data_IF_124153398600
#
_entry.id   IF_124153398600
#
_cell.length_a   1.000
_cell.length_b   1.000
_cell.length_c   1.000
_cell.angle_alpha   90.00
_cell.angle_beta   90.00
_cell.angle_gamma   90.00
#
_symmetry.space_group_name_H-M   'P 1'
#
loop_
_entity.id
_entity.type
_entity.pdbx_description
1 polymer ?
#
# COMPACT_ATOMS: atom_id res chain seq x y z
N UNK A 1 35.25 63.52 -28.30
CA UNK A 1 34.11 63.02 -27.45
C UNK A 1 33.52 61.70 -27.48
N UNK A 2 34.45 60.86 -27.45
CA UNK A 2 34.13 59.34 -27.77
C UNK A 2 34.52 58.68 -26.68
N UNK A 3 34.28 58.79 -25.30
CA UNK A 3 34.18 58.19 -24.56
C UNK A 3 32.46 57.64 -23.60
N UNK A 4 31.82 57.73 -24.22
CA UNK A 4 30.26 57.14 -23.77
C UNK A 4 29.84 55.82 -23.95
N UNK A 5 29.96 55.59 -25.41
CA UNK A 5 29.71 54.65 -26.07
C UNK A 5 30.20 52.76 -25.68
N UNK A 6 30.97 52.76 -24.69
CA UNK A 6 31.55 51.43 -24.10
C UNK A 6 30.78 50.82 -22.77
N UNK A 7 30.14 51.61 -22.09
CA UNK A 7 29.73 51.11 -20.45
C UNK A 7 27.74 50.69 -20.81
N UNK A 8 27.28 50.55 -22.01
CA UNK A 8 26.30 50.75 -22.31
C UNK A 8 25.68 49.23 -22.60
N UNK A 9 26.98 48.46 -22.88
CA UNK A 9 26.47 46.86 -23.95
C UNK A 9 26.81 45.85 -22.83
N UNK A 10 26.56 46.10 -21.55
CA UNK A 10 26.89 44.83 -20.16
C UNK A 10 25.76 45.04 -19.55
N UNK A 11 24.51 45.46 -19.57
CA UNK A 11 23.45 45.10 -18.93
C UNK A 11 22.03 44.91 -19.25
N UNK A 12 22.40 44.11 -20.46
CA UNK A 12 21.45 43.27 -21.14
C UNK A 12 21.34 41.72 -21.18
N UNK A 13 20.51 41.29 -20.82
CA UNK A 13 20.88 39.86 -20.82
C UNK A 13 21.61 38.57 -19.46
N UNK A 14 21.12 39.64 -18.06
CA UNK A 14 20.75 38.06 -17.37
C UNK A 14 19.44 38.40 -17.11
N UNK A 15 18.18 37.44 -18.19
CA UNK A 15 16.87 36.99 -18.00
C UNK A 15 17.67 35.82 -16.70
N UNK A 16 17.07 36.20 -15.69
CA UNK A 16 16.93 35.13 -14.43
C UNK A 16 15.89 34.40 -15.60
N UNK A 17 16.40 33.14 -15.50
CA UNK A 17 15.36 31.67 -15.97
C UNK A 17 14.82 31.90 -14.65
N UNK A 18 13.80 32.23 -14.56
CA UNK A 18 12.75 32.23 -13.62
C UNK A 18 12.01 30.47 -14.08
N UNK A 19 13.06 29.55 -13.90
CA UNK A 19 12.19 28.37 -13.90
C UNK A 19 10.51 28.42 -12.72
N UNK A 20 9.56 28.67 -13.39
CA UNK A 20 8.60 28.26 -13.03
C UNK A 20 7.95 26.88 -12.99
N UNK A 21 8.96 26.15 -11.76
CA UNK A 21 8.39 24.88 -11.53
C UNK A 21 7.02 25.24 -10.74
N UNK A 22 5.80 24.46 -11.15
CA UNK A 22 4.75 24.49 -10.45
C UNK A 22 5.29 24.23 -8.56
N UNK A 23 4.90 25.21 -7.94
CA UNK A 23 5.03 24.53 -6.93
C UNK A 23 3.81 23.37 -6.64
N UNK A 24 4.11 22.33 -6.64
CA UNK A 24 3.01 21.37 -6.15
C UNK A 24 2.42 21.40 -5.10
N UNK A 25 1.20 22.53 -4.80
CA UNK A 25 0.53 22.72 -3.75
C UNK A 25 0.07 21.28 -3.40
N UNK A 26 0.30 19.85 -3.17
CA UNK A 26 0.32 18.58 -3.33
C UNK A 26 0.49 18.32 -1.84
N UNK A 27 -0.53 17.91 -0.45
CA UNK A 27 -0.16 17.55 0.48
C UNK A 27 0.51 15.98 0.76
N UNK A 28 0.98 15.19 -0.21
CA UNK A 28 1.79 14.12 -0.55
C UNK A 28 2.80 14.39 -1.45
N UNK A 29 3.61 13.47 -1.40
CA UNK A 29 4.75 13.65 -2.30
C UNK A 29 5.06 11.95 -2.26
N UNK A 30 5.29 11.24 -3.32
CA UNK A 30 5.81 9.81 -3.54
C UNK A 30 7.44 9.95 -3.89
N UNK A 31 8.42 9.61 -3.63
CA UNK A 31 9.48 9.78 -3.91
C UNK A 31 10.01 8.17 -3.75
N UNK A 32 11.03 7.94 -5.11
CA UNK A 32 11.34 6.59 -5.04
C UNK A 32 12.54 5.93 -6.17
N UNK A 33 12.76 5.24 -6.19
CA UNK A 33 13.63 4.63 -7.18
C UNK A 33 13.63 3.22 -7.62
N UNK A 34 13.78 2.55 -9.13
CA UNK A 34 13.87 1.26 -8.84
C UNK A 34 15.49 0.59 -9.49
N UNK A 35 15.83 0.64 -8.91
CA UNK A 35 17.48 -0.15 -9.42
C UNK A 35 17.08 -1.00 -10.87
N UNK A 36 17.92 -0.61 -11.75
CA UNK A 36 18.08 -1.73 -12.96
C UNK A 36 16.77 -0.89 -14.38
N UNK A 37 15.86 -0.13 -13.89
CA UNK A 37 15.12 0.50 -14.92
C UNK A 37 15.61 1.57 -15.81
N UNK A 38 15.81 0.99 -16.73
CA UNK A 38 16.57 2.35 -17.91
C UNK A 38 15.37 3.35 -18.52
N UNK A 39 14.23 2.73 -18.91
CA UNK A 39 12.89 3.41 -19.06
C UNK A 39 11.76 2.44 -18.57
N UNK A 40 10.46 3.53 -18.32
CA UNK A 40 9.37 2.79 -17.82
C UNK A 40 8.47 3.84 -17.87
N UNK A 41 7.41 3.51 -17.06
CA UNK A 41 6.40 4.34 -16.51
C UNK A 41 6.05 4.31 -15.39
N UNK A 42 6.35 5.16 -14.56
CA UNK A 42 5.59 4.70 -13.28
C UNK A 42 4.03 5.57 -12.89
N UNK A 43 3.16 4.63 -12.36
CA UNK A 43 2.03 5.78 -12.06
C UNK A 43 1.57 5.43 -10.45
N UNK A 44 1.14 6.50 -9.70
CA UNK A 44 0.55 6.42 -8.24
C UNK A 44 -0.91 6.52 -8.66
N UNK A 45 -1.32 5.34 -8.68
CA UNK A 45 -2.74 4.90 -8.28
C UNK A 45 -3.70 4.70 -6.90
N UNK A 46 -4.70 4.96 -7.25
CA UNK A 46 -5.81 4.45 -6.16
C UNK A 46 -7.01 3.31 -6.68
N UNK A 47 -7.59 2.75 -5.63
CA UNK A 47 -8.09 2.04 -5.94
C UNK A 47 -9.81 3.02 -5.70
N UNK A 48 -10.74 3.54 -6.64
CA UNK A 48 -11.95 3.74 -6.47
C UNK A 48 -13.30 3.01 -6.29
N UNK A 49 -14.23 2.95 -5.96
CA UNK A 49 -15.13 2.00 -5.73
C UNK A 49 -15.76 1.35 -7.03
N UNK A 50 -15.89 -0.16 -6.05
CA UNK A 50 -15.91 -1.28 -7.24
C UNK A 50 -15.08 -1.54 -8.21
N UNK A 51 -13.96 -1.48 -7.56
CA UNK A 51 -12.58 -2.44 -7.79
C UNK A 51 -11.90 -1.10 -8.99
N UNK A 52 -12.53 0.31 -9.52
CA UNK A 52 -11.95 0.60 -10.94
C UNK A 52 -10.55 1.68 -10.13
N UNK A 53 -9.41 1.24 -10.97
CA UNK A 53 -7.60 2.25 -10.72
C UNK A 53 -8.19 3.19 -11.20
N UNK A 54 -7.95 4.27 -10.21
CA UNK A 54 -7.27 5.86 -11.38
C UNK A 54 -5.88 5.76 -10.98
N UNK A 55 -5.68 6.57 -11.95
CA UNK A 55 -4.00 7.11 -12.08
C UNK A 55 -3.86 8.73 -11.68
N UNK A 56 -3.53 8.99 -10.35
CA UNK A 56 -2.99 9.62 -9.41
C UNK A 56 -2.65 10.81 -9.96
N UNK A 57 -1.36 10.53 -10.33
CA UNK A 57 -0.56 11.19 -11.23
C UNK A 57 1.05 9.86 -11.91
N UNK A 58 1.48 10.52 -12.83
CA UNK A 58 2.74 9.57 -13.40
C UNK A 58 3.77 10.09 -13.87
N UNK A 59 5.55 9.32 -14.23
CA UNK A 59 5.98 9.69 -14.35
C UNK A 59 7.00 8.59 -15.44
N UNK A 60 7.15 9.51 -16.74
CA UNK A 60 8.31 8.88 -17.66
C UNK A 60 9.63 8.84 -16.84
N UNK A 61 10.18 7.76 -17.19
CA UNK A 61 11.88 7.39 -16.60
C UNK A 61 12.66 7.23 -17.85
N UNK A 62 13.34 7.84 -17.87
CA UNK A 62 14.18 7.75 -19.04
C UNK A 62 15.92 8.22 -18.46
N UNK A 63 16.53 6.92 -17.88
CA UNK A 63 18.24 7.10 -17.38
C UNK A 63 17.79 7.93 -16.46
N UNK A 64 16.84 8.81 -15.48
CA UNK A 64 16.90 9.24 -14.15
C UNK A 64 16.84 7.99 -13.30
N UNK A 65 17.57 7.76 -11.74
CA UNK A 65 17.49 6.86 -10.99
C UNK A 65 16.21 7.34 -10.37
N UNK A 66 15.44 8.20 -9.80
CA UNK A 66 14.50 8.86 -9.19
C UNK A 66 13.36 9.17 -10.02
N UNK A 67 12.58 8.86 -9.34
CA UNK A 67 10.95 9.67 -9.48
C UNK A 67 10.43 10.17 -8.37
N UNK A 68 9.48 11.02 -8.73
CA UNK A 68 8.56 11.71 -7.69
C UNK A 68 7.17 11.88 -8.24
N UNK A 69 6.53 11.45 -7.49
CA UNK A 69 4.92 11.81 -7.82
C UNK A 69 3.85 12.60 -6.74
N UNK A 70 3.08 12.72 -7.20
CA UNK A 70 2.35 13.88 -6.26
C UNK A 70 0.81 13.85 -6.66
N UNK A 71 0.46 13.88 -4.75
CA UNK A 71 -1.50 14.07 -5.23
C UNK A 71 -1.78 14.40 -3.88
N UNK A 72 -2.89 14.79 -3.77
CA UNK A 72 -3.67 15.27 -2.38
C UNK A 72 -4.66 14.13 -1.97
N UNK A 73 -4.01 13.82 -0.19
CA UNK A 73 -4.43 13.51 0.31
C UNK A 73 -5.55 13.96 1.71
N UNK A 74 -7.08 13.38 1.60
CA UNK A 74 -8.28 14.17 2.66
C UNK A 74 -7.59 13.27 4.51
N UNK A 75 -7.05 12.15 3.45
CA UNK A 75 -7.37 11.26 4.98
C UNK A 75 -6.31 9.75 4.51
N UNK A 76 -5.26 9.16 5.85
CA UNK A 76 -4.78 8.07 5.03
C UNK A 76 -5.68 6.83 4.34
N UNK A 77 -4.81 6.43 3.22
CA UNK A 77 -5.41 5.04 2.17
C UNK A 77 -4.61 4.98 1.60
N UNK A 78 -4.75 3.50 1.26
CA UNK A 78 -3.44 2.34 0.48
C UNK A 78 -4.16 3.39 -1.04
N UNK A 79 -2.45 3.56 -1.49
CA UNK A 79 -1.78 3.85 -2.82
C UNK A 79 -1.50 2.56 -3.21
N UNK A 80 -1.36 2.41 -4.58
CA UNK A 80 -0.39 1.82 -5.33
C UNK A 80 0.65 2.88 -6.37
N UNK A 81 1.80 2.02 -6.05
CA UNK A 81 3.15 2.19 -6.97
C UNK A 81 3.17 1.36 -8.58
N UNK A 82 2.44 1.36 -9.19
CA UNK A 82 2.78 1.07 -10.46
C UNK A 82 3.87 1.21 -11.43
N UNK A 83 4.30 0.02 -12.13
CA UNK A 83 5.37 0.10 -13.13
C UNK A 83 4.68 -0.41 -14.23
N UNK A 84 4.85 0.65 -15.61
CA UNK A 84 4.68 0.05 -16.84
C UNK A 84 5.73 -0.53 -17.34
N UNK A 85 5.76 -1.38 -17.92
CA UNK A 85 6.96 -2.30 -19.10
C UNK A 85 6.51 -3.12 -19.82
N UNK A 86 4.99 -2.91 -20.45
CA UNK A 86 4.68 -3.61 -21.45
C UNK A 86 5.48 -4.88 -21.64
N UNK A 87 5.27 -6.01 -20.16
CA UNK A 87 5.44 -7.21 -20.62
C UNK A 87 4.76 -8.50 -20.32
N UNK A 88 3.16 -7.70 -20.24
CA UNK A 88 2.21 -8.13 -19.70
C UNK A 88 2.08 -8.94 -18.38
N UNK A 89 2.84 -8.46 -17.49
CA UNK A 89 2.69 -8.62 -16.45
C UNK A 89 2.37 -7.56 -15.16
N UNK A 90 1.74 -7.12 -14.31
CA UNK A 90 1.29 -6.68 -12.76
C UNK A 90 2.40 -5.76 -12.48
N UNK A 91 3.27 -4.95 -12.26
CA UNK A 91 4.37 -4.42 -11.42
C UNK A 91 3.64 -3.44 -10.68
N UNK A 92 3.16 -3.52 -9.60
CA UNK A 92 2.29 -2.77 -8.52
C UNK A 92 3.01 -3.19 -6.93
N UNK A 93 3.52 -2.03 -6.17
CA UNK A 93 3.61 -2.04 -4.63
C UNK A 93 2.61 -1.24 -4.03
N UNK A 94 1.65 -2.07 -3.07
CA UNK A 94 0.56 -1.01 -2.52
C UNK A 94 1.28 -0.62 -1.14
N UNK A 95 1.05 0.63 -0.63
CA UNK A 95 1.43 0.91 0.67
C UNK A 95 0.47 1.89 1.13
N UNK A 96 0.25 2.16 2.38
CA UNK A 96 -0.41 3.16 3.65
C UNK A 96 0.01 4.42 3.39
N UNK A 97 -0.50 5.75 2.23
CA UNK A 97 0.03 6.66 1.92
C UNK A 97 -1.11 7.98 3.27
N UNK A 98 -0.35 8.72 3.65
CA UNK A 98 -0.86 9.85 4.48
C UNK A 98 -0.13 11.18 4.35
N UNK A 99 -1.05 12.11 3.92
CA UNK A 99 0.18 13.54 4.20
C UNK A 99 1.48 13.35 4.54
N UNK A 100 2.31 14.10 3.56
CA UNK A 100 3.93 14.23 4.01
C UNK A 100 4.48 13.45 2.57
N UNK A 101 6.18 12.51 3.03
CA UNK A 101 6.22 12.00 2.12
C UNK A 101 6.45 10.75 2.80
N UNK A 102 6.70 9.64 1.16
CA UNK A 102 6.74 8.41 1.55
C UNK A 102 7.92 7.85 0.24
N UNK A 103 8.58 7.48 0.52
CA UNK A 103 9.90 6.85 0.19
C UNK A 103 9.87 5.45 0.08
N UNK A 104 9.84 5.16 -1.17
CA UNK A 104 9.79 3.81 -1.76
C UNK A 104 10.92 3.08 -2.73
N UNK A 105 11.66 2.43 -2.69
CA UNK A 105 13.07 2.13 -3.14
C UNK A 105 12.73 0.10 -3.65
N UNK A 106 12.95 -0.12 -4.87
CA UNK A 106 12.77 -1.23 -5.11
C UNK A 106 14.16 -1.88 -6.34
N UNK A 107 13.99 -2.76 -6.89
CA UNK A 107 14.84 -3.85 -8.08
C UNK A 107 13.84 -3.90 -9.26
N UNK A 108 13.87 -3.81 -10.23
CA UNK A 108 13.56 -3.76 -11.65
C UNK A 108 13.09 -5.44 -11.57
N UNK A 109 14.36 -6.52 -10.77
CA UNK A 109 14.00 -8.05 -11.09
C UNK A 109 12.96 -8.83 -9.64
N UNK A 110 13.00 -7.90 -8.84
CA UNK A 110 11.87 -8.39 -8.08
C UNK A 110 10.68 -7.04 -7.72
N UNK A 111 10.33 -6.08 -8.31
CA UNK A 111 9.49 -5.28 -8.26
C UNK A 111 8.84 -5.46 -6.67
N UNK A 112 7.49 -6.30 -6.72
CA UNK A 112 6.90 -6.19 -5.88
C UNK A 112 7.37 -6.54 -4.31
N UNK A 113 8.71 -7.31 -4.32
CA UNK A 113 8.59 -7.66 -3.26
C UNK A 113 10.73 -7.24 -2.68
N UNK A 114 11.21 -6.49 -3.32
CA UNK A 114 12.11 -5.85 -3.44
C UNK A 114 12.10 -4.67 -2.21
N UNK A 115 10.61 -4.36 -2.21
CA UNK A 115 10.43 -3.27 -1.80
C UNK A 115 10.39 -2.51 -0.50
N UNK A 116 11.24 -1.46 0.00
CA UNK A 116 11.85 -1.15 1.06
C UNK A 116 11.09 0.41 1.14
N UNK A 117 9.62 0.57 1.78
CA UNK A 117 8.90 1.80 2.44
C UNK A 117 9.48 2.35 3.64
N UNK A 118 9.22 3.99 3.32
CA UNK A 118 9.47 4.99 4.70
C UNK A 118 8.24 5.59 4.31
N UNK A 119 7.18 5.62 5.18
CA UNK A 119 6.04 6.33 5.21
C UNK A 119 5.81 6.67 6.47
N UNK A 120 4.05 6.97 6.23
CA UNK A 120 2.91 7.27 7.23
C UNK A 120 3.37 6.16 8.30
N UNK A 121 3.01 6.43 9.47
CA UNK A 121 2.91 5.69 10.78
C UNK A 121 1.42 4.47 10.29
N UNK A 122 0.40 4.53 9.74
CA UNK A 122 -0.14 3.40 9.16
C UNK A 122 0.86 2.50 8.52
N UNK A 123 1.67 3.00 8.12
CA UNK A 123 2.65 1.84 6.92
C UNK A 123 3.61 1.52 7.65
N UNK A 124 3.76 2.07 8.96
CA UNK A 124 4.60 1.21 9.61
C UNK A 124 4.17 0.00 10.91
N UNK A 125 2.42 0.21 10.98
CA UNK A 125 1.84 -0.41 11.58
C UNK A 125 1.62 -1.67 10.65
N UNK A 126 1.44 -1.51 9.14
CA UNK A 126 0.91 -2.32 8.00
C UNK A 126 2.09 -3.15 8.26
N UNK A 127 3.51 -2.67 8.17
CA UNK A 127 4.77 -3.35 7.65
C UNK A 127 5.08 -4.40 9.09
N UNK A 128 4.63 -4.14 10.21
CA UNK A 128 4.73 -4.65 11.39
C UNK A 128 3.61 -6.22 11.18
N UNK A 129 2.45 -5.85 10.99
CA UNK A 129 1.54 -6.58 10.81
C UNK A 129 1.79 -7.73 9.85
N UNK A 130 2.37 -7.00 9.05
CA UNK A 130 2.84 -7.84 7.47
C UNK A 130 3.89 -8.89 7.77
N UNK A 131 5.08 -8.37 8.53
CA UNK A 131 6.18 -9.20 9.17
C UNK A 131 5.34 -10.23 9.88
N UNK A 132 4.72 -10.29 10.99
CA UNK A 132 4.05 -11.63 11.12
C UNK A 132 2.87 -12.42 10.55
N UNK A 133 2.42 -11.64 9.66
CA UNK A 133 1.73 -12.36 8.55
C UNK A 133 2.70 -13.43 7.07
N UNK A 134 3.62 -12.96 7.13
CA UNK A 134 4.66 -13.99 6.74
C UNK A 134 5.21 -15.10 7.22
N UNK A 135 5.11 -14.84 8.44
CA UNK A 135 5.60 -16.38 9.84
C UNK A 135 4.17 -17.23 9.22
N UNK A 136 2.85 -16.54 9.32
CA UNK A 136 1.27 -17.49 9.31
C UNK A 136 1.95 -18.50 8.06
N UNK A 137 2.06 -17.12 6.32
CA UNK A 137 2.32 -17.57 5.05
C UNK A 137 3.52 -18.94 5.02
N UNK A 138 4.26 -18.78 6.04
CA UNK A 138 5.77 -20.04 5.73
C UNK A 138 5.00 -21.21 6.10
N UNK A 139 4.39 -20.99 7.41
CA UNK A 139 3.74 -22.22 7.90
C UNK A 139 3.16 -22.72 7.16
N UNK A 140 2.00 -21.71 6.47
CA UNK A 140 1.37 -22.31 5.55
C UNK A 140 1.77 -22.97 3.98
N UNK A 141 2.80 -22.97 3.86
CA UNK A 141 4.19 -23.34 2.75
C UNK A 141 4.06 -24.45 3.31
N UNK A 142 4.55 -24.98 4.59
CA UNK A 142 4.86 -26.17 4.70
C UNK A 142 3.90 -27.12 5.12
N UNK A 143 2.33 -26.75 5.60
CA UNK A 143 1.64 -27.49 5.94
C UNK A 143 1.39 -28.09 4.47
N UNK A 144 1.15 -26.86 3.20
CA UNK A 144 0.96 -27.64 1.72
C UNK A 144 1.78 -28.23 1.29
N UNK A 145 3.35 -27.86 1.36
CA UNK A 145 4.22 -29.73 0.85
C UNK A 145 3.93 -30.74 1.58
N UNK A 146 3.92 -30.46 2.73
CA UNK A 146 3.37 -31.68 3.87
C UNK A 146 2.11 -32.68 3.01
N UNK A 147 0.78 -31.41 2.94
CA UNK A 147 -0.14 -32.43 2.51
C UNK A 147 0.04 -32.84 0.97
N UNK A 148 0.80 -32.28 0.66
CA UNK A 148 1.18 -33.12 -1.01
C UNK A 148 1.67 -34.23 -1.08
N UNK A 149 2.59 -34.55 -0.61
CA UNK A 149 3.89 -35.73 -0.38
C UNK A 149 2.55 -36.76 0.58
N UNK A 150 1.59 -35.72 0.93
CA UNK A 150 0.97 -37.37 2.58
C UNK A 150 -0.53 -37.88 1.41
N UNK A 151 -0.46 -37.15 -0.11
CA UNK A 151 -1.44 -37.52 -0.72
C UNK A 151 -1.25 -38.31 -1.99
N UNK A 152 0.11 -37.91 -2.36
CA UNK A 152 1.10 -39.31 -3.24
C UNK A 152 1.16 -40.34 -2.46
N UNK A 153 1.91 -40.60 -1.41
CA UNK A 153 1.68 -41.76 -0.22
C UNK A 153 0.18 -42.21 0.12
N UNK A 154 -0.80 -41.59 -0.20
CA UNK A 154 -2.31 -42.08 0.24
C UNK A 154 -2.52 -41.91 1.39
N UNK A 155 -1.48 -41.38 2.52
CA UNK A 155 -1.49 -41.43 3.82
C UNK A 155 -2.86 -40.81 4.31
N UNK A 156 -3.63 -41.33 4.74
CA UNK A 156 -5.41 -40.95 5.28
C UNK A 156 -5.30 -40.13 6.46
N UNK A 157 -4.32 -40.76 7.12
CA UNK A 157 -4.04 -40.23 8.62
C UNK A 157 -3.19 -39.35 9.07
N UNK A 158 -2.40 -38.73 7.80
CA UNK A 158 -1.15 -37.68 7.64
C UNK A 158 -2.01 -36.68 6.81
N UNK A 159 -3.03 -36.85 6.04
CA UNK A 159 -4.00 -36.08 5.60
C UNK A 159 -5.15 -35.20 6.42
N UNK A 160 -5.85 -36.03 7.45
CA UNK A 160 -6.63 -35.46 8.44
C UNK A 160 -6.14 -34.87 9.71
N UNK A 161 -4.70 -35.18 10.07
CA UNK A 161 -3.78 -34.39 10.71
C UNK A 161 -3.49 -33.11 9.86
N UNK A 162 -3.16 -32.88 8.74
CA UNK A 162 -2.34 -31.54 8.40
C UNK A 162 -3.76 -30.67 7.82
N UNK A 163 -4.99 -31.05 7.53
CA UNK A 163 -6.25 -31.00 7.32
C UNK A 163 -5.97 -30.02 9.33
N UNK A 164 -6.44 -30.22 10.12
CA UNK A 164 -6.94 -29.87 11.34
C UNK A 164 -5.38 -28.88 11.55
N UNK A 165 -4.28 -29.13 11.45
CA UNK A 165 -2.88 -28.11 11.42
C UNK A 165 -3.53 -26.60 10.63
N UNK A 166 -3.81 -26.73 9.27
CA UNK A 166 -4.34 -25.78 8.61
C UNK A 166 -5.68 -25.06 9.24
N UNK A 167 -6.33 -25.88 9.84
CA UNK A 167 -7.50 -24.99 10.10
C UNK A 167 -6.98 -24.32 11.41
N UNK A 168 -5.91 -24.75 12.79
CA UNK A 168 -5.70 -23.94 13.32
C UNK A 168 -5.05 -23.05 13.08
N UNK A 169 -3.74 -23.33 12.23
CA UNK A 169 -3.34 -22.20 11.36
C UNK A 169 -4.13 -20.96 10.82
N UNK A 170 -5.42 -20.95 10.63
CA UNK A 170 -6.38 -20.32 10.35
C UNK A 170 -7.09 -19.04 11.36
N UNK A 171 -7.66 -20.42 12.15
CA UNK A 171 -7.80 -19.73 13.19
C UNK A 171 -6.96 -18.42 14.22
N UNK A 172 -5.47 -19.10 14.13
CA UNK A 172 -4.81 -18.73 15.16
C UNK A 172 -4.45 -16.69 14.12
N UNK A 173 -4.41 -17.09 12.95
CA UNK A 173 -3.57 -16.12 11.76
C UNK A 173 -5.23 -14.76 12.05
N UNK A 174 -6.58 -15.41 11.71
CA UNK A 174 -7.40 -14.49 12.40
C UNK A 174 -7.55 -13.93 14.05
N UNK A 175 -7.39 -14.75 14.76
CA UNK A 175 -7.04 -14.35 15.94
C UNK A 175 -6.23 -13.24 16.10
N UNK A 176 -5.07 -13.54 15.87
CA UNK A 176 -3.73 -12.29 15.69
C UNK A 176 -4.61 -11.23 15.31
N UNK A 177 -5.03 -11.38 13.84
CA UNK A 177 -5.49 -9.83 13.09
C UNK A 177 -6.55 -9.44 14.10
N UNK A 178 -7.83 -9.71 14.67
CA UNK A 178 -8.22 -9.41 14.94
C UNK A 178 -7.91 -8.59 16.38
N UNK A 179 -6.96 -9.00 17.13
CA UNK A 179 -6.84 -8.61 18.35
C UNK A 179 -5.73 -7.23 18.06
N UNK A 180 -5.18 -7.87 16.76
CA UNK A 180 -3.86 -6.70 16.27
C UNK A 180 -5.38 -5.13 15.89
N UNK A 181 -6.03 -5.05 15.24
CA UNK A 181 -6.91 -4.19 14.83
C UNK A 181 -7.66 -3.75 16.47
N UNK A 182 -7.87 -4.60 17.08
CA UNK A 182 -8.42 -3.87 18.31
C UNK A 182 -7.35 -2.97 19.29
N UNK A 183 -5.99 -3.49 19.32
CA UNK A 183 -5.13 -2.59 20.06
C UNK A 183 -4.89 -1.54 19.04
N UNK A 184 -5.01 -1.01 17.79
CA UNK A 184 -4.73 -0.05 17.21
C UNK A 184 -6.19 0.78 16.33
N UNK A 185 -7.15 1.00 17.43
CA UNK A 185 -8.41 1.21 17.29
C UNK A 185 -8.41 2.64 17.03
N UNK A 186 -7.39 3.35 17.25
CA UNK A 186 -7.35 5.10 17.14
C UNK A 186 -5.94 5.07 15.90
N UNK A 187 -6.40 4.10 15.22
CA UNK A 187 -5.79 4.00 13.45
C UNK A 187 -6.43 3.01 12.44
N UNK A 188 -6.26 4.25 11.34
CA UNK A 188 -6.97 3.88 9.88
C UNK A 188 -6.87 1.72 9.62
N UNK A 189 -5.79 1.47 10.08
CA UNK A 189 -5.07 -0.30 10.11
C UNK A 189 -6.24 -1.11 10.94
N UNK A 190 -6.78 -0.46 11.94
CA UNK A 190 -7.76 -1.44 12.46
C UNK A 190 -8.69 -1.76 11.44
N UNK A 191 -10.01 -0.85 11.24
CA UNK A 191 -10.98 -0.84 9.99
C UNK A 191 -9.99 -1.41 8.56
N UNK A 192 -9.36 -1.20 8.25
CA UNK A 192 -8.60 -1.66 6.92
C UNK A 192 -8.78 -3.20 7.04
N UNK A 193 -7.94 -3.87 8.30
CA UNK A 193 -7.52 -4.99 8.44
C UNK A 193 -9.50 -5.79 8.74
N UNK A 194 -10.18 -5.27 9.34
CA UNK A 194 -11.19 -5.26 9.57
C UNK A 194 -11.80 -5.81 7.82
N UNK A 195 -12.30 -4.96 7.55
CA UNK A 195 -12.60 -4.67 5.74
C UNK A 195 -12.22 -5.79 4.79
N UNK A 196 -10.76 -5.98 4.90
CA UNK A 196 -9.94 -6.93 3.99
C UNK A 196 -9.36 -8.18 4.44
N UNK A 197 -8.76 -8.09 5.63
CA UNK A 197 -7.99 -9.61 6.18
C UNK A 197 -9.19 -10.60 6.82
N UNK A 198 -10.05 -9.98 7.43
CA UNK A 198 -11.06 -10.86 8.25
C UNK A 198 -12.49 -10.94 8.05
N UNK A 199 -12.67 -10.58 6.98
CA UNK A 199 -14.45 -9.85 6.06
C UNK A 199 -15.08 -11.02 6.69
N UNK A 200 -14.50 -12.52 6.28
CA UNK A 200 -15.39 -13.75 6.14
C UNK A 200 -14.91 -14.42 7.68
N UNK A 201 -14.75 -13.90 9.00
CA UNK A 201 -14.34 -14.08 10.24
C UNK A 201 -16.07 -14.37 10.62
N UNK A 202 -16.49 -14.65 11.99
CA UNK A 202 -17.60 -14.27 12.61
C UNK A 202 -17.86 -12.69 12.43
N UNK A 203 -19.23 -12.43 12.46
CA UNK A 203 -19.63 -11.46 12.04
C UNK A 203 -19.45 -10.44 13.59
N UNK A 204 -19.39 -11.21 15.14
CA UNK A 204 -19.46 -10.67 15.99
C UNK A 204 -18.27 -10.27 16.50
N UNK A 205 -16.94 -10.67 15.67
CA UNK A 205 -15.52 -9.85 15.80
C UNK A 205 -15.32 -8.69 15.14
N UNK A 206 -15.97 -8.64 14.04
CA UNK A 206 -15.84 -7.68 12.93
C UNK A 206 -16.54 -6.33 13.80
N UNK A 207 -18.18 -6.72 14.35
CA UNK A 207 -18.70 -5.59 15.37
C UNK A 207 -17.81 -4.56 16.27
N UNK A 208 -17.69 -6.09 16.98
CA UNK A 208 -16.49 -5.75 18.41
C UNK A 208 -15.18 -4.93 17.65
N UNK A 209 -14.15 -4.97 16.76
CA UNK A 209 -13.55 -4.12 16.12
C UNK A 209 -14.53 -2.74 16.09
N UNK A 210 -15.25 -2.84 15.03
CA UNK A 210 -16.13 -1.63 14.87
C UNK A 210 -16.01 -0.46 16.08
N UNK A 211 -17.32 -1.05 17.04
CA UNK A 211 -17.70 -0.55 17.89
C UNK A 211 -16.33 0.02 18.97
N UNK A 212 -15.23 -0.88 19.01
CA UNK A 212 -13.76 -0.30 19.48
C UNK A 212 -13.29 0.74 19.03
N UNK A 213 -13.51 0.91 17.64
CA UNK A 213 -12.96 2.44 17.15
C UNK A 213 -12.92 3.53 17.60
N UNK A 214 -12.02 4.59 17.72
CA UNK A 214 -12.08 5.63 18.00
C UNK A 214 -13.47 6.98 17.36
N UNK A 215 -13.81 7.97 17.73
CA UNK A 215 -14.60 8.44 17.04
C UNK A 215 -14.42 8.96 15.73
N UNK A 216 -13.00 9.51 15.72
CA UNK A 216 -12.04 10.00 14.53
C UNK A 216 -12.29 9.05 13.51
N UNK A 217 -11.47 7.62 14.10
CA UNK A 217 -11.32 6.56 13.52
C UNK A 217 -12.58 6.11 12.29
N UNK A 218 -14.30 6.13 13.16
CA UNK A 218 -15.01 5.60 12.66
C UNK A 218 -15.92 6.76 11.31
N UNK A 219 -15.00 7.61 11.38
CA UNK A 219 -15.39 8.75 10.66
C UNK A 219 -14.28 9.01 9.96
N UNK A 220 -13.17 7.95 9.65
CA UNK A 220 -12.28 7.79 8.37
C UNK A 220 -13.18 7.07 7.11
N UNK A 221 -12.49 7.06 6.25
CA UNK A 221 -12.46 6.12 4.92
C UNK A 221 -13.18 5.05 5.07
N UNK A 222 -11.99 4.16 5.84
CA UNK A 222 -12.19 2.51 6.12
C UNK A 222 -13.31 2.68 7.18
N UNK A 223 -13.01 3.51 8.79
CA UNK A 223 -14.70 3.48 9.45
C UNK A 223 -15.54 3.40 8.99
N UNK A 224 -15.90 4.69 8.07
CA UNK A 224 -16.99 4.20 7.31
C UNK A 224 -17.62 3.03 6.35
N UNK A 225 -16.34 2.56 5.86
CA UNK A 225 -16.81 1.91 4.60
C UNK A 225 -16.59 0.31 5.45
N UNK A 226 -16.15 0.30 6.57
CA UNK A 226 -16.95 -1.08 7.83
C UNK A 226 -18.31 -0.56 7.99
N UNK A 227 -18.28 0.64 8.67
CA UNK A 227 -19.88 0.37 9.32
C UNK A 227 -21.24 0.38 8.13
N UNK A 228 -20.75 0.88 6.54
CA UNK A 228 -21.49 0.33 5.66
C UNK A 228 -21.51 -1.27 5.26
N UNK A 229 -20.30 -1.77 5.43
CA UNK A 229 -20.59 -3.40 5.58
C UNK A 229 -21.38 -4.14 6.64
N UNK A 230 -21.18 -3.85 7.58
CA UNK A 230 -22.56 -4.13 8.65
C UNK A 230 -23.69 -3.70 8.81
N UNK A 231 -24.06 -2.42 8.16
CA UNK A 231 -25.45 -2.28 8.12
C UNK A 231 -25.87 -2.76 7.02
N UNK A 232 -25.34 -3.05 6.08
CA UNK A 232 -25.73 -3.99 4.69
C UNK A 232 -25.77 -5.44 5.04
N UNK A 233 -25.05 -6.29 5.87
CA UNK A 233 -24.98 -7.43 6.50
C UNK A 233 -26.38 -7.09 7.47
N UNK A 234 -27.21 -6.36 8.12
CA UNK A 234 -27.95 -6.51 8.87
C UNK A 234 -29.39 -6.16 7.98
N UNK A 235 -28.97 -6.21 7.08
CA UNK A 235 -30.39 -5.62 5.97
C UNK A 235 -30.71 -6.73 5.47
N UNK A 236 -29.88 -7.79 5.08
CA UNK A 236 -30.30 -9.06 3.87
C UNK A 236 -30.93 -10.09 5.18
N UNK A 237 -30.72 -9.94 6.70
CA UNK A 237 -31.11 -11.09 7.60
C UNK A 237 -32.70 -10.50 7.57
#
# INVERSE_FOLDING_TARGET
MTKLNKALSLIFIAVLVVSCGKSNDSNFTLKGSIKGLKKGVVYLQKEEDNSNIINLDSMVITGQPEFTLHTNLKEPEILYLKLFKNDGIEHYIPFFADQGVTEINTTLKNFNFDSKIKGSKQQELLDEYLKIMGQFNGKNLDVIEASFIAQQEKDSVAIDSLNQIANQLIKRKYAFTIQYAMNHRDSEIAPYLALYEVRNANPVYIDSIYNGLSPEIKNSLYGKKLGELIANRNSEE
#
